data_IF_771613190389
#
_entry.id   IF_771613190389
#
_cell.length_a   1.000
_cell.length_b   1.000
_cell.length_c   1.000
_cell.angle_alpha   90.00
_cell.angle_beta   90.00
_cell.angle_gamma   90.00
#
_symmetry.space_group_name_H-M   'P 1'
#
loop_
_entity.id
_entity.type
_entity.pdbx_description
1 polymer ?
#
# COMPACT_ATOMS: atom_id res chain seq x y z
N UNK A 1 1.27 15.17 19.83
CA UNK A 1 -0.31 14.97 18.44
C UNK A 1 0.86 15.28 16.88
N UNK A 2 1.36 14.90 16.16
CA UNK A 2 2.06 15.06 15.16
C UNK A 2 0.94 14.60 13.51
N UNK A 3 0.43 16.39 13.27
CA UNK A 3 -0.40 16.27 11.85
C UNK A 3 0.09 15.36 10.75
N UNK A 4 1.32 15.62 10.47
CA UNK A 4 2.52 14.65 9.11
C UNK A 4 1.59 13.57 9.59
N UNK A 5 1.49 12.86 10.41
CA UNK A 5 1.27 11.44 11.33
C UNK A 5 -0.17 11.18 10.54
N UNK A 6 -0.97 11.98 11.20
CA UNK A 6 -2.69 12.07 11.04
C UNK A 6 -2.74 11.99 9.40
N UNK A 7 -2.16 12.81 8.12
CA UNK A 7 -2.47 13.28 7.23
C UNK A 7 -1.84 12.16 6.14
N UNK A 8 -0.48 11.34 7.08
CA UNK A 8 -0.27 10.09 5.99
C UNK A 8 -0.68 8.68 6.38
N UNK A 9 -1.24 8.67 7.70
CA UNK A 9 -2.35 7.64 8.13
C UNK A 9 -3.83 7.86 7.25
N UNK A 10 -4.58 9.18 7.10
CA UNK A 10 -5.96 9.33 6.78
C UNK A 10 -5.71 8.74 4.79
N UNK A 11 -4.56 9.48 4.27
CA UNK A 11 -4.15 8.98 2.55
C UNK A 11 -3.74 7.10 2.94
N UNK A 12 -3.02 6.96 3.44
CA UNK A 12 -3.07 5.28 3.67
C UNK A 12 -4.57 4.70 3.66
N UNK A 13 -5.46 5.26 4.73
CA UNK A 13 -6.23 4.39 5.03
C UNK A 13 -7.33 4.54 3.66
N UNK A 14 -7.60 5.70 2.55
CA UNK A 14 -7.92 6.18 1.76
C UNK A 14 -7.31 5.28 0.68
N UNK A 15 -5.83 5.04 0.93
CA UNK A 15 -5.57 4.11 -0.07
C UNK A 15 -5.79 2.46 -0.38
N UNK A 16 -5.91 1.87 1.12
CA UNK A 16 -6.59 0.83 1.33
C UNK A 16 -7.61 0.85 1.26
N UNK A 17 -9.00 1.65 0.60
CA UNK A 17 -9.81 1.46 1.16
C UNK A 17 -10.60 1.06 -0.69
N UNK A 18 -9.44 2.23 -1.35
CA UNK A 18 -9.63 2.21 -2.50
C UNK A 18 -9.26 0.61 -3.19
N UNK A 19 -8.03 0.73 -2.61
CA UNK A 19 -7.12 -0.91 -3.17
C UNK A 19 -8.03 -2.30 -3.11
N UNK A 20 -8.86 -1.88 -1.45
CA UNK A 20 -9.88 -3.02 -1.06
C UNK A 20 -11.14 -3.19 -2.07
N UNK A 21 -11.39 -1.91 -1.85
CA UNK A 21 -13.31 -2.19 -2.64
C UNK A 21 -12.85 -2.19 -4.43
N UNK A 22 -12.12 -0.78 -4.33
CA UNK A 22 -12.39 -0.21 -6.29
C UNK A 22 -11.30 -1.22 -6.82
N UNK A 23 -10.34 -1.82 -5.98
CA UNK A 23 -9.79 -2.63 -6.90
C UNK A 23 -10.04 -3.98 -7.20
N UNK A 24 -10.77 -4.39 -6.26
CA UNK A 24 -11.42 -5.28 -6.04
C UNK A 24 -12.61 -5.70 -7.29
N UNK A 25 -13.45 -4.61 -7.05
CA UNK A 25 -14.34 -4.60 -8.00
C UNK A 25 -14.18 -4.39 -9.55
N UNK A 26 -13.04 -3.60 -9.60
CA UNK A 26 -12.69 -3.19 -11.26
C UNK A 26 -11.56 -4.23 -11.92
N UNK A 27 -10.57 -4.88 -10.85
CA UNK A 27 -9.89 -5.91 -11.63
C UNK A 27 -9.77 -7.17 -10.81
N UNK A 28 -9.95 -7.43 -9.60
CA UNK A 28 -10.21 -8.65 -9.38
C UNK A 28 -11.41 -9.71 -9.84
N UNK A 29 -12.56 -9.46 -9.65
CA UNK A 29 -13.50 -9.81 -9.92
C UNK A 29 -13.85 -10.01 -11.29
N UNK A 30 -12.82 -9.68 -12.33
CA UNK A 30 -12.97 -9.52 -13.51
C UNK A 30 -12.06 -10.45 -14.45
N UNK A 31 -10.64 -11.15 -13.42
CA UNK A 31 -10.05 -11.89 -13.81
C UNK A 31 -10.83 -13.27 -14.08
N UNK A 32 -10.21 -13.61 -15.44
CA UNK A 32 -11.09 -15.20 -16.09
C UNK A 32 -9.64 -15.85 -15.58
N UNK A 33 -9.95 -17.18 -15.32
CA UNK A 33 -8.78 -18.29 -15.39
C UNK A 33 -8.52 -18.62 -16.26
N UNK A 34 -8.93 -18.73 -17.56
CA UNK A 34 -8.62 -18.43 -18.77
C UNK A 34 -7.74 -18.44 -19.15
N UNK A 35 -7.13 -16.96 -18.85
CA UNK A 35 -6.21 -16.14 -19.28
C UNK A 35 -5.03 -16.43 -18.71
N UNK A 36 -5.12 -16.93 -16.89
CA UNK A 36 -4.16 -17.17 -16.04
C UNK A 36 -3.16 -18.41 -16.73
N UNK A 37 -2.06 -18.26 -15.75
CA UNK A 37 -1.33 -19.38 -16.30
C UNK A 37 -1.45 -20.06 -15.49
N UNK A 38 -0.73 -21.80 -15.36
CA UNK A 38 -1.03 -22.74 -14.85
C UNK A 38 0.66 -22.49 -13.85
N UNK A 39 0.46 -22.62 -12.42
CA UNK A 39 1.76 -23.00 -11.80
C UNK A 39 1.87 -24.37 -11.39
N UNK A 40 2.94 -24.92 -10.74
CA UNK A 40 3.52 -26.11 -10.31
C UNK A 40 2.64 -26.26 -8.83
N UNK A 41 1.88 -25.54 -8.35
CA UNK A 41 0.82 -25.43 -6.67
C UNK A 41 -0.70 -25.85 -7.95
N UNK A 42 -0.63 -25.44 -8.93
CA UNK A 42 -2.41 -25.98 -9.22
C UNK A 42 -2.27 -25.48 -10.74
N UNK A 43 -3.83 -25.40 -11.16
CA UNK A 43 -4.45 -24.80 -12.60
C UNK A 43 -4.56 -23.44 -12.51
N UNK A 44 -5.28 -22.83 -13.73
CA UNK A 44 -5.72 -20.91 -13.15
C UNK A 44 -6.53 -21.20 -12.48
N UNK A 45 -7.39 -22.05 -11.84
CA UNK A 45 -8.44 -21.25 -10.72
C UNK A 45 -7.63 -21.11 -9.89
N UNK A 46 -6.99 -21.95 -9.22
CA UNK A 46 -5.66 -21.87 -7.93
C UNK A 46 -5.11 -20.76 -8.61
N UNK A 47 -4.63 -20.07 -9.34
CA UNK A 47 -3.74 -18.94 -9.82
C UNK A 47 -4.47 -17.69 -9.32
N UNK A 48 -5.75 -17.78 -10.02
CA UNK A 48 -6.91 -16.55 -10.05
C UNK A 48 -6.95 -16.66 -7.82
N UNK A 49 -7.13 -17.40 -7.43
CA UNK A 49 -7.61 -17.97 -5.96
C UNK A 49 -6.47 -17.03 -5.75
N UNK A 50 -4.89 -17.55 -5.62
CA UNK A 50 -3.92 -16.52 -5.40
C UNK A 50 -3.91 -15.37 -5.14
N UNK A 51 -4.07 -14.94 -6.29
CA UNK A 51 -3.93 -13.45 -7.14
C UNK A 51 -5.15 -12.90 -5.44
N UNK A 52 -6.63 -13.13 -5.49
CA UNK A 52 -7.19 -12.61 -4.81
C UNK A 52 -7.15 -12.45 -3.00
N UNK A 53 -6.62 -13.79 -2.80
CA UNK A 53 -5.76 -13.84 -1.40
C UNK A 53 -5.13 -13.22 -1.17
N UNK A 54 -3.67 -12.61 -1.97
CA UNK A 54 -2.62 -11.68 -2.09
C UNK A 54 -3.08 -10.36 -2.17
N UNK A 55 -4.18 -10.06 -3.06
CA UNK A 55 -4.59 -8.89 -3.32
C UNK A 55 -5.24 -8.30 -1.62
N UNK A 56 -5.83 -9.19 -1.16
CA UNK A 56 -6.45 -8.80 0.33
C UNK A 56 -5.78 -9.29 1.45
N UNK A 57 -4.80 -9.86 1.74
CA UNK A 57 -3.43 -9.72 2.11
C UNK A 57 -2.69 -7.75 2.08
N UNK A 58 -2.35 -7.67 1.04
CA UNK A 58 -1.97 -6.34 0.49
C UNK A 58 -3.04 -5.27 1.11
N UNK A 59 -4.29 -5.39 0.94
CA UNK A 59 -5.27 -4.57 1.54
C UNK A 59 -5.06 -4.44 2.99
N UNK A 60 -5.08 -5.36 4.00
CA UNK A 60 -4.87 -5.63 5.23
C UNK A 60 -3.42 -4.65 6.08
N UNK A 61 -2.81 -4.55 4.47
CA UNK A 61 -1.38 -4.45 5.61
C UNK A 61 -1.22 -2.87 4.92
N UNK A 62 -2.11 -2.47 4.19
CA UNK A 62 -2.27 -1.30 3.95
C UNK A 62 -2.99 -0.41 5.22
N UNK A 63 -3.99 -1.32 5.39
CA UNK A 63 -4.81 -0.66 6.37
C UNK A 63 -4.07 -0.65 8.19
N UNK A 64 -3.08 -1.69 8.12
CA UNK A 64 -2.55 -1.84 9.04
C UNK A 64 -1.12 -0.46 9.34
N UNK A 65 -0.94 0.06 8.40
CA UNK A 65 0.21 1.07 8.22
C UNK A 65 -0.63 1.97 8.56
N UNK A 66 -2.04 2.38 8.17
CA UNK A 66 -2.58 3.72 7.98
C UNK A 66 -3.14 3.88 9.83
N UNK A 67 -4.00 2.31 10.40
CA UNK A 67 -3.74 2.59 11.96
C UNK A 67 -2.66 2.27 12.39
N UNK A 68 -1.37 2.28 12.18
CA UNK A 68 -0.13 2.70 13.04
C UNK A 68 0.46 4.27 12.98
N UNK A 69 -0.16 4.67 11.78
CA UNK A 69 0.28 6.36 11.15
C UNK A 69 -0.49 7.25 12.48
N UNK A 70 -1.65 6.65 12.42
CA UNK A 70 -3.09 7.24 13.28
C UNK A 70 -3.00 7.60 14.60
N UNK A 71 -2.62 6.19 14.88
CA UNK A 71 -2.16 5.89 16.10
C UNK A 71 -0.89 6.78 16.35
N UNK A 72 -0.07 6.35 15.75
CA UNK A 72 0.98 6.97 16.15
C UNK A 72 0.76 8.62 16.47
N UNK A 73 0.49 9.01 15.34
CA UNK A 73 0.10 10.61 15.17
C UNK A 73 -1.36 11.40 16.28
N UNK A 74 -1.90 10.57 16.58
CA UNK A 74 -2.97 11.34 17.65
C UNK A 74 -3.03 10.50 18.92
N UNK A 75 -2.83 9.20 19.06
CA UNK A 75 -3.08 8.52 20.67
C UNK A 75 -1.67 8.09 21.22
N UNK A 76 -0.74 7.69 20.85
CA UNK A 76 0.49 7.54 21.18
C UNK A 76 1.32 8.79 21.49
N UNK A 77 2.40 8.54 22.36
CA UNK A 77 3.23 9.41 23.04
C UNK A 77 4.97 9.30 23.03
N UNK A 78 5.76 9.78 22.89
CA UNK A 78 7.21 9.20 23.43
C UNK A 78 7.56 8.76 22.17
N UNK A 79 8.65 7.77 23.18
CA UNK A 79 8.93 6.42 21.75
C UNK A 79 8.09 5.36 21.67
N UNK A 80 7.19 5.38 21.91
CA UNK A 80 6.35 4.47 21.35
C UNK A 80 5.66 5.09 20.27
N UNK A 81 4.74 6.30 20.14
CA UNK A 81 4.96 6.73 18.81
C UNK A 81 5.87 7.04 17.95
N UNK A 82 7.19 7.49 18.50
CA UNK A 82 8.30 7.70 17.33
C UNK A 82 8.52 6.06 17.08
N UNK A 83 8.90 4.93 17.62
CA UNK A 83 9.13 3.82 17.10
C UNK A 83 7.80 3.16 16.41
N UNK A 84 6.64 3.40 16.53
CA UNK A 84 5.25 2.79 15.85
C UNK A 84 5.38 3.29 14.63
N UNK A 85 5.36 5.11 14.49
CA UNK A 85 5.73 5.82 13.41
C UNK A 85 6.78 5.74 12.22
N UNK A 86 8.35 5.36 12.52
CA UNK A 86 9.43 4.56 11.81
C UNK A 86 9.24 3.46 11.04
N UNK A 87 8.27 2.40 11.97
CA UNK A 87 7.79 1.23 11.00
C UNK A 87 7.07 1.24 10.40
N UNK A 88 6.11 2.22 10.41
CA UNK A 88 4.83 2.65 9.56
C UNK A 88 5.64 2.96 8.24
N UNK A 89 6.55 4.23 8.67
CA UNK A 89 7.10 5.01 7.30
C UNK A 89 7.87 3.76 7.05
N UNK A 90 8.47 3.16 7.50
CA UNK A 90 9.77 2.03 6.50
C UNK A 90 8.85 1.15 5.64
N UNK A 91 7.33 0.59 5.91
CA UNK A 91 6.27 -0.03 5.34
C UNK A 91 6.32 0.51 4.40
N UNK A 92 6.34 1.58 4.64
CA UNK A 92 5.33 2.76 3.46
C UNK A 92 6.51 2.83 2.61
N UNK A 93 7.44 3.27 2.65
CA UNK A 93 8.55 3.03 1.76
C UNK A 93 8.69 2.00 0.84
N UNK A 94 8.85 0.75 1.97
CA UNK A 94 8.85 -0.68 0.95
C UNK A 94 7.75 -0.48 -0.06
N UNK A 95 7.02 -0.28 0.27
CA UNK A 95 5.52 -0.49 -0.70
C UNK A 95 5.43 0.30 -2.27
N UNK A 96 5.97 2.08 -1.80
CA UNK A 96 6.21 2.94 -2.51
C UNK A 96 7.11 2.35 -3.88
N UNK A 97 8.42 1.90 -2.92
CA UNK A 97 9.09 1.21 -3.67
C UNK A 97 9.34 -0.33 -4.44
N UNK A 98 7.97 -0.76 -4.06
CA UNK A 98 8.02 -2.09 -4.85
C UNK A 98 6.83 -1.47 -6.13
N UNK A 99 6.15 -0.21 -6.01
CA UNK A 99 5.46 0.05 -7.06
C UNK A 99 6.23 0.93 -8.11
N UNK A 100 6.92 1.98 -7.59
CA UNK A 100 7.46 2.60 -8.23
C UNK A 100 8.55 1.52 -8.92
N UNK A 101 9.36 0.61 -8.55
CA UNK A 101 10.52 -0.30 -9.52
C UNK A 101 9.53 -1.38 -9.85
N UNK A 102 8.90 -1.87 -10.07
CA UNK A 102 7.93 -2.52 -10.98
C UNK A 102 7.13 -2.16 -11.91
N UNK A 103 6.93 -1.05 -11.76
CA UNK A 103 6.09 -0.02 -12.41
C UNK A 103 7.05 0.27 -13.63
N UNK A 104 8.05 0.57 -13.26
CA UNK A 104 9.14 1.52 -14.34
C UNK A 104 9.72 0.10 -14.93
N UNK A 105 10.07 -1.02 -14.36
CA UNK A 105 10.69 -2.52 -15.15
C UNK A 105 9.51 -2.49 -16.14
N UNK A 106 8.12 -2.81 -15.69
CA UNK A 106 7.09 -3.17 -16.34
C UNK A 106 6.77 -2.15 -17.40
N UNK A 107 7.38 -1.25 -17.91
CA UNK A 107 6.46 0.26 -18.49
C UNK A 107 7.80 0.42 -19.32
N UNK A 108 7.51 0.68 -20.64
CA UNK A 108 8.61 1.13 -21.69
C UNK A 108 8.43 2.69 -21.39
N UNK A 109 7.78 3.42 -20.51
CA UNK A 109 7.95 4.95 -20.61
C UNK A 109 7.69 5.21 -19.69
N UNK A 110 8.54 5.90 -18.68
CA UNK A 110 8.35 6.08 -17.21
C UNK A 110 7.06 7.17 -17.24
N UNK A 111 6.42 7.85 -18.20
CA UNK A 111 5.23 8.80 -18.27
C UNK A 111 3.64 7.89 -17.67
N UNK A 112 4.03 6.61 -18.28
CA UNK A 112 2.90 5.70 -17.53
C UNK A 112 2.82 5.53 -16.41
N UNK A 113 3.56 5.60 -15.38
CA UNK A 113 3.36 5.56 -14.08
C UNK A 113 2.73 6.78 -13.40
N UNK A 114 2.89 7.67 -14.03
CA UNK A 114 2.34 9.06 -13.22
C UNK A 114 0.59 8.77 -14.12
N UNK A 115 0.30 7.82 -14.92
CA UNK A 115 -0.98 7.57 -15.29
C UNK A 115 -2.30 6.67 -14.10
N UNK A 116 -1.61 6.45 -13.09
CA UNK A 116 -2.12 5.56 -12.09
C UNK A 116 -1.52 6.10 -10.71
N UNK A 117 -2.22 6.71 -10.15
CA UNK A 117 -2.31 7.73 -8.63
C UNK A 117 -1.33 6.73 -7.55
N UNK A 118 -1.12 5.29 -7.32
CA UNK A 118 -0.48 4.71 -6.59
C UNK A 118 0.76 5.30 -6.28
N UNK A 119 1.79 5.07 -7.43
CA UNK A 119 3.24 5.69 -7.00
C UNK A 119 3.00 6.62 -6.33
N UNK A 120 2.41 7.68 -6.73
CA UNK A 120 2.65 9.46 -5.93
C UNK A 120 1.98 9.37 -4.87
N UNK A 121 0.91 8.81 -4.36
CA UNK A 121 0.09 8.50 -3.29
C UNK A 121 0.81 7.94 -1.99
N UNK A 122 1.79 6.69 -2.59
CA UNK A 122 2.80 6.03 -1.53
C UNK A 122 3.57 6.73 -1.42
N UNK A 123 3.99 7.46 -2.55
CA UNK A 123 5.86 8.21 -1.88
C UNK A 123 4.87 9.26 -1.25
N UNK A 124 4.14 10.22 -0.92
CA UNK A 124 4.05 11.08 0.11
C UNK A 124 3.22 10.87 0.63
N UNK A 125 2.62 9.47 1.27
CA UNK A 125 2.61 9.19 2.15
C UNK A 125 4.18 8.57 3.18
N UNK A 126 4.70 7.94 2.44
CA UNK A 126 6.21 7.35 2.99
C UNK A 126 6.91 9.05 3.33
N UNK A 127 6.75 10.06 2.39
CA UNK A 127 7.47 11.12 3.04
C UNK A 127 7.01 12.03 4.00
N UNK A 128 5.76 11.82 4.47
CA UNK A 128 5.09 12.54 5.69
C UNK A 128 5.16 11.76 6.64
N UNK A 129 5.08 10.28 6.50
CA UNK A 129 5.25 9.29 7.76
C UNK A 129 6.67 9.45 8.42
N UNK A 130 7.55 9.26 7.41
CA UNK A 130 9.19 9.81 7.70
C UNK A 130 9.49 11.10 8.43
N UNK A 131 8.80 12.40 7.54
CA UNK A 131 8.67 13.91 8.20
C UNK A 131 8.23 13.46 9.78
N UNK A 132 7.13 12.90 9.88
CA UNK A 132 6.02 13.15 11.39
C UNK A 132 7.30 12.62 12.00
N UNK A 133 7.60 11.04 11.93
CA UNK A 133 8.20 10.58 12.96
C UNK A 133 9.30 10.84 13.47
N UNK A 134 10.44 11.50 12.66
CA UNK A 134 11.09 11.97 12.75
C UNK A 134 11.38 13.80 13.78
N UNK A 135 9.82 13.68 14.13
CA UNK A 135 9.62 15.30 14.48
C UNK A 135 9.05 15.03 15.65
N UNK A 136 8.96 13.78 16.46
CA UNK A 136 8.23 13.30 17.39
C UNK A 136 9.54 13.51 18.12
#
# INVERSE_FOLDING_TARGET
MSVQLIVAGSLALLGAAIHGVAGEALVVRKLSPEVLPSSRFGGPRMTRAMIHVTWHLTTIAFLSVAVALLLSGSVLDGDAARGIGLLAAGMSTGFAGIVVGLGAAGTRSPRSLFRHPAPAVLTVTAALAWWGALSI
#
